data_IF_539375241715
#
_entry.id   IF_539375241715
#
_cell.length_a   1.000
_cell.length_b   1.000
_cell.length_c   1.000
_cell.angle_alpha   90.00
_cell.angle_beta   90.00
_cell.angle_gamma   90.00
#
_symmetry.space_group_name_H-M   'P 1'
#
loop_
_entity.id
_entity.type
_entity.pdbx_description
1 polymer ?
#
# COMPACT_ATOMS: atom_id res chain seq x y z
N UNK A 1 14.76 26.96 -4.31
CA UNK A 1 13.58 25.73 -3.62
C UNK A 1 13.74 24.49 -3.18
N UNK A 2 13.89 24.22 -1.98
CA UNK A 2 14.65 23.39 -1.22
C UNK A 2 13.77 22.13 -1.40
N UNK A 3 14.00 20.92 -2.55
CA UNK A 3 13.29 19.80 -2.39
C UNK A 3 14.36 19.06 -1.68
N UNK A 4 14.12 18.46 0.06
CA UNK A 4 14.36 17.77 0.35
C UNK A 4 14.51 16.41 0.21
N UNK A 5 15.31 16.11 -0.13
CA UNK A 5 15.10 14.22 -0.83
C UNK A 5 15.63 13.27 0.22
N UNK A 6 14.44 12.71 1.10
CA UNK A 6 14.73 11.64 2.42
C UNK A 6 15.07 10.59 1.54
N UNK A 7 16.34 10.13 2.24
CA UNK A 7 17.05 9.00 1.96
C UNK A 7 16.43 7.51 2.35
N UNK A 8 16.28 6.41 1.38
CA UNK A 8 15.69 5.28 1.59
C UNK A 8 15.40 4.27 2.71
N UNK A 9 16.31 4.19 3.79
CA UNK A 9 16.54 4.16 4.82
C UNK A 9 15.84 4.33 6.09
N UNK A 10 15.44 6.15 5.82
CA UNK A 10 14.57 6.65 6.55
C UNK A 10 13.11 6.19 6.43
N UNK A 11 12.56 6.64 4.92
CA UNK A 11 11.54 5.99 4.31
C UNK A 11 11.03 4.91 4.86
N UNK A 12 11.90 3.66 4.56
CA UNK A 12 11.94 2.03 5.09
C UNK A 12 11.51 2.07 6.58
N UNK A 13 12.27 2.60 7.20
CA UNK A 13 12.10 2.81 8.94
C UNK A 13 10.49 3.24 9.43
N UNK A 14 10.13 4.65 8.48
CA UNK A 14 8.94 4.93 8.60
C UNK A 14 7.63 4.49 8.44
N UNK A 15 7.88 3.67 7.06
CA UNK A 15 6.59 2.42 6.69
C UNK A 15 6.70 1.67 8.18
N UNK A 16 7.92 0.69 8.12
CA UNK A 16 7.69 -0.26 9.38
C UNK A 16 6.88 -0.28 10.28
N UNK A 17 7.73 1.27 10.81
CA UNK A 17 6.92 1.21 12.42
C UNK A 17 5.68 2.49 11.95
N UNK A 18 5.12 2.80 10.88
CA UNK A 18 3.79 3.10 10.58
C UNK A 18 2.31 1.97 10.82
N UNK A 19 3.06 1.46 8.95
CA UNK A 19 1.77 0.67 8.50
C UNK A 19 1.76 -0.47 8.75
N UNK A 20 3.58 -0.64 9.17
CA UNK A 20 4.08 -2.17 9.28
C UNK A 20 3.51 -2.66 10.54
N UNK A 21 3.68 -1.52 11.82
CA UNK A 21 3.13 -1.93 13.05
C UNK A 21 1.61 -2.25 13.05
N UNK A 22 1.04 -1.77 12.26
CA UNK A 22 -0.62 -1.58 11.90
C UNK A 22 -1.18 -3.01 11.33
N UNK A 23 -0.15 -3.39 10.31
CA UNK A 23 -0.34 -5.09 10.07
C UNK A 23 0.26 -5.71 10.77
N UNK A 24 0.79 -5.80 11.94
CA UNK A 24 1.49 -6.38 12.73
C UNK A 24 0.45 -6.47 14.02
N UNK A 25 -0.14 -5.90 14.34
CA UNK A 25 -1.13 -5.56 15.46
C UNK A 25 -2.67 -6.44 15.04
N UNK A 26 -2.71 -6.30 13.12
CA UNK A 26 -3.87 -6.74 12.64
C UNK A 26 -3.78 -7.97 12.66
N UNK A 27 -2.76 -8.80 12.30
CA UNK A 27 -1.89 -10.01 12.45
C UNK A 27 -2.34 -10.91 13.34
N UNK A 28 -2.09 -9.79 14.49
CA UNK A 28 -2.29 -10.51 15.89
C UNK A 28 -4.02 -10.49 16.36
N UNK A 29 -4.58 -9.41 15.85
CA UNK A 29 -6.46 -9.35 16.09
C UNK A 29 -6.63 -10.50 14.92
N UNK A 30 -6.74 -11.15 14.22
CA UNK A 30 -6.65 -12.02 13.42
C UNK A 30 -6.57 -13.28 13.89
N UNK A 31 -5.50 -13.26 15.10
CA UNK A 31 -4.56 -14.58 15.26
C UNK A 31 -4.29 -15.32 14.38
N UNK A 32 -3.44 -14.95 13.36
CA UNK A 32 -2.58 -15.07 12.49
C UNK A 32 -1.16 -15.80 12.75
N UNK A 33 -0.83 -16.86 13.00
CA UNK A 33 0.31 -17.28 13.86
C UNK A 33 1.13 -18.06 12.31
N UNK A 34 1.85 -17.69 11.93
CA UNK A 34 2.85 -18.69 10.55
C UNK A 34 2.77 -19.64 10.43
N UNK A 35 3.04 -20.47 11.65
CA UNK A 35 3.65 -21.79 11.86
C UNK A 35 2.34 -22.54 12.01
N UNK A 36 1.03 -22.36 11.68
CA UNK A 36 0.06 -23.10 11.65
C UNK A 36 -0.52 -23.03 10.27
N UNK A 37 0.38 -22.70 9.56
CA UNK A 37 -0.28 -22.55 7.93
C UNK A 37 0.91 -23.84 7.50
N UNK A 38 2.41 -24.09 8.00
CA UNK A 38 3.27 -24.68 7.77
C UNK A 38 3.46 -25.99 8.42
N UNK A 39 2.28 -26.79 8.79
CA UNK A 39 2.24 -28.29 9.75
C UNK A 39 1.62 -28.83 8.33
N UNK A 40 2.86 -30.09 8.06
CA UNK A 40 2.11 -31.34 7.18
C UNK A 40 1.43 -32.56 7.91
N UNK A 41 0.52 -31.55 9.35
CA UNK A 41 -0.32 -32.73 9.88
C UNK A 41 -1.83 -32.70 8.89
N UNK A 42 -2.32 -33.73 8.91
CA UNK A 42 -3.70 -33.86 8.06
C UNK A 42 -4.66 -33.20 8.76
N UNK A 43 -5.15 -32.21 8.64
CA UNK A 43 -6.02 -30.94 9.04
C UNK A 43 -7.28 -31.07 8.65
N UNK A 44 -8.14 -30.84 9.67
CA UNK A 44 -9.91 -31.30 9.43
C UNK A 44 -9.93 -30.24 8.33
N UNK A 45 -10.81 -30.51 7.81
CA UNK A 45 -11.49 -29.53 6.74
C UNK A 45 -12.03 -28.44 7.35
N UNK A 46 -12.59 -27.96 8.38
CA UNK A 46 -13.19 -27.11 9.14
C UNK A 46 -11.97 -26.28 9.68
N UNK A 47 -10.98 -26.66 9.94
CA UNK A 47 -10.00 -26.27 10.69
C UNK A 47 -8.82 -25.40 9.02
N UNK A 48 -8.56 -25.33 8.16
CA UNK A 48 -8.70 -25.24 6.76
C UNK A 48 -9.04 -24.40 6.46
N UNK A 49 -10.53 -24.37 6.18
CA UNK A 49 -11.07 -23.09 6.09
C UNK A 49 -11.54 -21.94 6.97
N UNK A 50 -11.20 -22.08 8.17
CA UNK A 50 -10.81 -21.11 9.39
C UNK A 50 -9.68 -20.50 9.35
N UNK A 51 -8.58 -21.06 9.05
CA UNK A 51 -7.05 -20.44 8.64
C UNK A 51 -7.27 -19.65 7.10
N UNK A 52 -8.01 -20.21 6.03
CA UNK A 52 -8.61 -19.49 4.73
C UNK A 52 -9.21 -18.29 5.14
N UNK A 53 -10.15 -18.60 5.88
CA UNK A 53 -10.69 -17.34 6.41
C UNK A 53 -10.22 -16.16 6.82
N UNK A 54 -9.18 -16.52 8.19
CA UNK A 54 -8.20 -15.08 8.67
C UNK A 54 -7.53 -14.46 7.37
N UNK A 55 -6.85 -15.63 6.43
CA UNK A 55 -6.17 -14.51 5.02
C UNK A 55 -6.91 -13.57 4.66
N UNK A 56 -7.72 -14.17 4.21
CA UNK A 56 -9.10 -13.23 3.59
C UNK A 56 -9.57 -12.14 4.38
N UNK A 57 -9.74 -12.36 5.47
CA UNK A 57 -10.25 -11.53 6.38
C UNK A 57 -8.54 -10.11 6.28
N UNK A 58 -7.66 -10.13 6.47
CA UNK A 58 -6.69 -9.68 6.88
C UNK A 58 -6.31 -9.06 5.43
N UNK A 59 -6.54 -9.78 4.00
CA UNK A 59 -6.13 -9.54 2.33
C UNK A 59 -7.30 -8.22 2.42
N UNK A 60 -8.72 -8.56 2.77
CA UNK A 60 -9.66 -7.79 2.74
C UNK A 60 -9.25 -5.91 4.02
N UNK A 61 -8.85 -6.53 5.00
CA UNK A 61 -8.44 -5.48 5.83
C UNK A 61 -7.27 -4.60 4.88
N UNK A 62 -6.20 -5.06 4.43
CA UNK A 62 -5.58 -4.71 3.68
C UNK A 62 -5.87 -3.40 2.27
N UNK A 63 -7.14 -4.22 1.82
CA UNK A 63 -7.60 -3.12 0.63
C UNK A 63 -8.27 -2.34 1.59
N UNK A 64 -8.55 -2.14 2.15
CA UNK A 64 -9.28 -0.64 3.13
C UNK A 64 -8.77 0.31 3.98
N UNK A 65 -7.20 0.31 4.12
CA UNK A 65 -5.99 0.91 4.55
C UNK A 65 -5.67 2.52 3.74
N UNK A 66 -5.95 3.22 4.54
CA UNK A 66 -5.62 4.22 3.59
C UNK A 66 -4.16 5.00 4.02
N UNK A 67 -3.08 5.19 2.72
CA UNK A 67 -1.80 5.81 3.41
C UNK A 67 -1.92 7.13 2.89
N UNK A 68 -1.54 8.03 3.62
CA UNK A 68 -1.93 9.46 2.65
C UNK A 68 -0.40 10.57 3.03
N UNK A 69 0.52 10.93 2.20
CA UNK A 69 1.44 12.03 2.10
C UNK A 69 1.73 13.52 1.91
N UNK A 70 0.97 14.18 2.66
CA UNK A 70 0.88 15.62 2.51
C UNK A 70 1.84 16.28 2.53
N UNK A 71 2.69 15.98 1.78
CA UNK A 71 3.46 16.65 1.09
C UNK A 71 4.75 15.52 0.47
N UNK A 72 3.98 15.04 -0.78
CA UNK A 72 4.39 13.80 -0.96
C UNK A 72 5.76 13.77 -2.00
N UNK A 73 6.58 15.37 -2.50
CA UNK A 73 7.34 15.06 -3.48
C UNK A 73 7.46 14.60 -4.37
N UNK A 74 8.54 13.47 -4.67
CA UNK A 74 8.57 12.78 -5.85
C UNK A 74 8.09 11.59 -5.10
N UNK A 75 7.39 11.36 -4.56
CA UNK A 75 6.53 9.47 -3.89
C UNK A 75 7.82 9.25 -2.82
N UNK A 76 8.73 9.48 -2.39
CA UNK A 76 9.86 8.47 -2.06
C UNK A 76 8.99 7.33 -1.06
N UNK A 77 7.89 7.99 -0.20
CA UNK A 77 7.18 7.47 1.02
C UNK A 77 6.27 6.41 0.35
N UNK A 78 5.49 7.38 -0.60
CA UNK A 78 4.17 6.10 -1.43
C UNK A 78 5.11 4.95 -1.90
N UNK A 79 6.17 4.92 -3.12
CA UNK A 79 6.76 4.37 -3.41
C UNK A 79 7.54 3.21 -2.27
N UNK A 80 7.94 3.60 -0.92
CA UNK A 80 8.25 2.41 -0.18
C UNK A 80 6.94 2.05 0.55
N UNK A 81 5.99 2.24 0.95
CA UNK A 81 4.39 1.68 1.08
C UNK A 81 3.50 0.87 -0.03
N UNK A 82 3.78 1.12 -1.31
CA UNK A 82 3.94 0.60 -2.04
C UNK A 82 4.35 -0.86 -2.09
N UNK A 83 5.83 -1.09 -2.04
CA UNK A 83 6.71 -1.81 -1.92
C UNK A 83 5.95 -2.71 -0.64
N UNK A 84 6.08 -2.06 0.74
CA UNK A 84 5.54 -2.76 1.78
C UNK A 84 4.27 -3.72 1.49
N UNK A 85 3.42 -2.94 1.05
CA UNK A 85 1.77 -3.55 0.88
C UNK A 85 1.82 -4.51 0.13
N UNK A 86 2.32 -4.37 -1.01
CA UNK A 86 3.05 -5.55 -2.16
C UNK A 86 3.36 -6.91 -1.55
N UNK A 87 4.84 -6.83 -0.83
CA UNK A 87 5.25 -7.89 -0.03
C UNK A 87 4.28 -8.06 1.24
N UNK A 88 3.19 -7.64 2.00
CA UNK A 88 2.40 -8.06 2.48
C UNK A 88 1.02 -9.25 1.67
N UNK A 89 0.91 -8.56 0.57
CA UNK A 89 -0.11 -9.10 -0.13
C UNK A 89 0.49 -10.82 -0.85
N UNK A 90 1.97 -10.51 -1.22
CA UNK A 90 2.57 -11.90 -1.17
C UNK A 90 2.52 -12.95 0.16
N UNK A 91 3.37 -12.31 1.15
CA UNK A 91 3.05 -13.08 2.54
C UNK A 91 2.01 -13.83 2.67
N UNK A 92 0.54 -13.32 2.61
CA UNK A 92 -0.78 -13.49 2.21
C UNK A 92 -0.76 -15.44 1.26
N UNK A 93 -0.44 -14.80 0.25
CA UNK A 93 -0.30 -15.79 -1.04
C UNK A 93 0.53 -17.21 -0.50
N UNK A 94 1.44 -16.63 -0.24
CA UNK A 94 2.50 -17.56 0.16
C UNK A 94 1.88 -18.76 1.28
N UNK A 95 1.10 -18.13 2.64
CA UNK A 95 0.74 -18.87 3.88
C UNK A 95 -0.44 -19.70 2.87
N UNK A 96 -1.15 -19.50 2.06
CA UNK A 96 -2.35 -19.69 1.29
C UNK A 96 -1.79 -20.79 0.58
N UNK A 97 -0.84 -21.17 0.02
CA UNK A 97 -0.53 -21.85 -0.54
C UNK A 97 0.54 -23.03 -0.31
N UNK A 98 0.99 -22.72 1.22
CA UNK A 98 1.53 -23.96 2.13
C UNK A 98 0.61 -24.55 2.42
N UNK A 99 -0.52 -23.42 2.88
CA UNK A 99 -1.92 -24.29 3.03
C UNK A 99 -2.90 -25.33 2.49
N UNK A 100 -2.83 -25.27 1.25
CA UNK A 100 -3.90 -26.09 0.26
C UNK A 100 -2.45 -26.48 -0.44
N UNK A 101 -1.27 -26.39 -0.67
CA UNK A 101 -0.39 -27.17 -1.37
C UNK A 101 -0.54 -27.08 -2.68
N UNK A 102 -0.87 -25.76 -2.76
CA UNK A 102 -0.82 -25.18 -4.51
C UNK A 102 0.50 -24.99 -4.75
N UNK A 103 0.74 -24.66 -5.92
CA UNK A 103 1.56 -23.59 -6.75
C UNK A 103 1.11 -22.63 -6.20
N UNK A 104 2.25 -21.44 -5.33
CA UNK A 104 2.14 -19.84 -5.70
C UNK A 104 1.28 -19.19 -6.47
N UNK A 105 0.35 -18.95 -6.84
CA UNK A 105 -0.47 -18.08 -7.64
C UNK A 105 -0.05 -16.83 -7.04
N UNK A 106 0.85 -15.93 -7.38
CA UNK A 106 1.33 -14.49 -7.31
C UNK A 106 -0.01 -13.63 -7.38
N UNK A 107 -0.79 -13.06 -7.15
CA UNK A 107 -2.06 -12.17 -7.50
C UNK A 107 -1.64 -11.26 -7.68
N UNK A 108 -1.88 -9.98 -8.84
CA UNK A 108 -0.90 -8.61 -8.87
C UNK A 108 -2.33 -8.00 -7.75
N UNK A 109 -1.82 -7.20 -7.12
CA UNK A 109 -2.69 -6.63 -6.35
C UNK A 109 -2.14 -4.87 -6.48
N UNK A 110 -1.03 -4.87 -7.24
CA UNK A 110 -0.49 -3.62 -7.57
C UNK A 110 -1.52 -2.47 -7.93
N UNK A 111 -2.58 -2.70 -8.88
CA UNK A 111 -3.54 -1.84 -9.03
C UNK A 111 -4.58 -1.60 -7.99
N UNK A 112 -4.79 -2.49 -7.55
CA UNK A 112 -5.70 -2.13 -6.45
C UNK A 112 -5.80 -1.44 -5.46
N UNK A 113 -3.83 -1.41 -4.85
CA UNK A 113 -3.24 -0.56 -3.65
C UNK A 113 -3.10 0.42 -4.54
N UNK A 114 -2.35 0.86 -5.84
CA UNK A 114 -2.49 2.03 -5.94
C UNK A 114 -3.94 3.22 -5.89
N UNK A 115 -4.79 2.35 -6.47
CA UNK A 115 -6.00 3.03 -6.38
C UNK A 115 -6.98 3.14 -4.45
N UNK A 116 -6.76 2.31 -4.16
CA UNK A 116 -7.40 2.23 -2.83
C UNK A 116 -6.56 2.82 -1.66
N UNK A 117 -5.27 2.67 -2.06
CA UNK A 117 -4.31 2.52 -0.67
C UNK A 117 -3.87 3.95 -0.49
N UNK A 118 -2.74 4.33 -1.77
CA UNK A 118 -2.20 5.60 -1.59
C UNK A 118 -2.43 6.38 -2.01
N UNK A 119 -2.33 7.84 -1.26
CA UNK A 119 -3.04 9.17 -1.93
C UNK A 119 -1.55 10.30 -1.55
N UNK A 120 -1.42 11.18 -2.16
CA UNK A 120 -0.89 12.32 -2.00
C UNK A 120 -0.73 13.72 -2.59
N UNK A 121 -0.45 14.31 -1.64
CA UNK A 121 -0.73 15.83 -1.84
C UNK A 121 1.06 16.72 -2.48
N UNK A 122 1.19 17.68 -2.86
CA UNK A 122 2.17 18.38 -3.32
C UNK A 122 2.40 20.04 -4.10
N UNK A 123 2.81 20.60 -3.36
CA UNK A 123 2.48 22.22 -3.98
C UNK A 123 3.25 22.22 -5.19
N UNK A 124 4.54 21.49 -5.82
CA UNK A 124 4.97 21.27 -6.87
C UNK A 124 4.50 19.92 -7.93
N UNK A 125 3.88 20.76 -8.98
CA UNK A 125 3.27 20.22 -9.73
C UNK A 125 3.66 18.83 -10.74
N UNK A 126 5.48 19.61 -10.99
CA UNK A 126 6.42 18.92 -11.49
C UNK A 126 6.85 17.08 -10.81
N UNK A 127 6.62 17.82 -9.43
CA UNK A 127 7.39 16.65 -7.69
C UNK A 127 5.53 15.71 -8.60
N UNK A 128 4.51 16.04 -8.46
CA UNK A 128 3.13 15.52 -8.26
C UNK A 128 2.93 14.35 -10.18
N UNK A 129 3.91 14.48 -10.86
CA UNK A 129 3.46 13.90 -12.06
C UNK A 129 4.64 12.83 -11.66
N UNK A 130 6.09 13.49 -11.48
CA UNK A 130 7.11 12.89 -10.73
C UNK A 130 6.63 11.25 -10.54
N UNK A 131 6.06 11.39 -8.89
CA UNK A 131 5.45 10.80 -8.42
C UNK A 131 4.12 9.84 -9.03
N UNK A 132 3.32 10.38 -9.67
CA UNK A 132 2.29 9.31 -10.23
C UNK A 132 3.42 7.90 -11.41
N UNK A 133 4.15 8.79 -12.22
CA UNK A 133 5.53 7.84 -13.01
C UNK A 133 5.92 6.90 -12.34
N UNK A 134 6.65 7.37 -11.00
CA UNK A 134 7.34 6.44 -10.06
C UNK A 134 6.63 5.16 -9.37
N UNK A 135 5.10 5.20 -9.21
CA UNK A 135 4.71 4.19 -8.96
C UNK A 135 3.88 3.84 -9.80
N UNK A 136 3.59 4.18 -10.94
CA UNK A 136 3.47 3.24 -12.54
C UNK A 136 4.53 2.51 -13.13
N UNK A 137 5.85 3.07 -13.10
CA UNK A 137 6.68 2.56 -13.23
C UNK A 137 7.21 0.64 -12.41
N UNK A 138 6.83 0.92 -11.35
CA UNK A 138 7.25 -0.08 -10.00
C UNK A 138 5.78 -1.37 -10.47
N UNK A 139 4.44 -0.86 -10.76
CA UNK A 139 3.83 -1.41 -11.39
C UNK A 139 3.35 -1.76 -12.70
N UNK A 140 4.04 -1.61 -13.55
CA UNK A 140 3.81 -2.03 -14.90
C UNK A 140 3.90 -3.18 -15.31
N UNK A 141 3.05 -3.67 -16.03
CA UNK A 141 2.50 -4.95 -16.79
C UNK A 141 3.10 -5.02 -18.30
N UNK A 142 3.82 -6.21 -19.30
CA UNK A 142 2.98 -6.02 -20.65
C UNK A 142 1.42 -5.60 -20.86
N UNK A 143 1.15 -5.01 -21.87
CA UNK A 143 -0.38 -5.05 -22.24
C UNK A 143 -0.92 -4.69 -21.57
N UNK A 144 -0.38 -3.97 -20.03
CA UNK A 144 -1.67 -3.16 -19.60
C UNK A 144 -1.54 -1.90 -19.67
N UNK A 145 -3.15 -0.99 -19.28
CA UNK A 145 -3.22 -0.11 -19.26
C UNK A 145 -2.94 0.76 -18.04
N UNK A 146 -1.81 1.86 -18.16
CA UNK A 146 -2.03 2.88 -16.80
C UNK A 146 -2.99 3.50 -16.34
N UNK A 147 -3.27 3.41 -14.49
CA UNK A 147 -4.15 3.80 -14.25
C UNK A 147 -4.21 5.37 -13.96
N UNK A 148 -5.19 6.14 -14.11
CA UNK A 148 -5.05 7.55 -13.79
C UNK A 148 -5.15 7.73 -12.14
N UNK A 149 -3.89 8.21 -12.06
CA UNK A 149 -3.65 8.45 -10.65
C UNK A 149 -3.81 9.74 -10.50
N UNK A 150 -4.90 10.24 -11.02
CA UNK A 150 -4.92 12.09 -11.02
C UNK A 150 -5.98 12.16 -9.78
N UNK A 151 -6.86 11.14 -9.26
CA UNK A 151 -7.57 11.39 -7.86
C UNK A 151 -7.13 11.16 -6.93
N UNK A 152 -5.56 10.25 -6.61
CA UNK A 152 -5.01 9.59 -5.72
C UNK A 152 -3.72 11.06 -5.39
N UNK A 153 -3.25 11.69 -6.31
CA UNK A 153 -1.98 12.02 -6.29
C UNK A 153 -2.62 13.81 -7.37
N UNK A 154 -2.40 14.73 -5.89
CA UNK A 154 -3.30 16.09 -6.17
C UNK A 154 -1.80 17.00 -6.33
N UNK A 155 -1.96 18.03 -6.59
CA UNK A 155 -1.40 19.16 -6.32
C UNK A 155 -2.43 20.24 -6.24
N UNK A 156 -1.45 20.48 -4.64
CA UNK A 156 -2.08 21.58 -4.44
C UNK A 156 -1.63 22.10 -2.80
N UNK A 157 -1.94 22.87 -2.02
CA UNK A 157 -1.48 23.81 -0.32
C UNK A 157 -2.20 22.76 0.57
N UNK A 158 -1.74 21.71 0.89
CA UNK A 158 -2.08 20.45 2.30
C UNK A 158 -2.53 20.90 3.33
N UNK A 159 -1.81 22.21 3.57
CA UNK A 159 -2.25 23.49 4.87
C UNK A 159 -3.14 24.07 4.90
N UNK A 160 -3.87 24.40 3.45
CA UNK A 160 -4.27 26.06 3.30
C UNK A 160 -5.46 25.74 2.12
N UNK A 161 -6.43 25.53 2.85
CA UNK A 161 -7.74 25.61 1.68
C UNK A 161 -8.47 26.85 1.41
N UNK A 162 -8.18 27.77 1.76
CA UNK A 162 -8.68 29.72 1.31
C UNK A 162 -8.17 29.78 0.35
N UNK A 163 -8.61 29.62 -1.09
CA UNK A 163 -8.23 30.53 -2.23
C UNK A 163 -7.88 31.89 -2.21
N UNK A 164 -8.07 33.29 -1.10
CA UNK A 164 -7.48 34.14 -0.88
C UNK A 164 -6.60 34.16 -0.18
N UNK A 165 -5.90 32.93 -0.10
CA UNK A 165 -4.32 32.69 0.93
C UNK A 165 -3.71 32.28 -0.33
N UNK A 166 -3.96 30.80 -0.74
CA UNK A 166 -3.30 29.91 -1.24
C UNK A 166 -3.85 30.25 -3.21
N UNK A 167 -4.42 30.80 -3.18
CA UNK A 167 -4.66 31.17 -4.90
C UNK A 167 -5.18 30.15 -5.05
N UNK A 168 -4.67 29.70 -6.56
CA UNK A 168 -4.92 28.34 -7.21
C UNK A 168 -4.23 26.87 -6.89
N UNK A 169 -3.86 27.11 -5.57
CA UNK A 169 -3.07 26.00 -4.85
C UNK A 169 -3.78 25.64 -4.11
N UNK A 170 -4.84 26.33 -2.98
CA UNK A 170 -5.65 26.11 -2.30
C UNK A 170 -6.38 24.62 -2.61
N UNK A 171 -6.10 23.23 -1.36
CA UNK A 171 -6.61 22.77 -1.47
C UNK A 171 -7.42 22.08 -0.07
N UNK A 172 -8.82 21.40 -0.81
CA UNK A 172 -9.68 20.92 -0.06
C UNK A 172 -10.27 19.27 0.38
N UNK A 173 -9.67 19.14 1.62
CA UNK A 173 -9.53 17.79 1.92
C UNK A 173 -11.19 16.80 1.43
N UNK A 174 -12.43 17.73 1.52
CA UNK A 174 -13.62 17.30 1.47
C UNK A 174 -14.28 16.79 0.30
#
# INVERSE_FOLDING_TARGET
>A
DGVFYTPKYITKYIVENTVGKLCEEKKVELGIVEEDYFTDKKRQQKTKLALLQKLEDYRTWLHQITIIDPACGSGAFLNEALNFLIEEHKYIDELEAKLTGSSIAFTYHSESILENNLFGVDLNEESVEIDKLSLWLRTAEPNRKLNDLSNNIKCGNSLIDDPEIAGSKAFNWE
#
